data_IF_526239873027
#
_entry.id   IF_526239873027
#
_cell.length_a   1.000
_cell.length_b   1.000
_cell.length_c   1.000
_cell.angle_alpha   90.00
_cell.angle_beta   90.00
_cell.angle_gamma   90.00
#
_symmetry.space_group_name_H-M   'P 1'
#
loop_
_entity.id
_entity.type
_entity.pdbx_description
1 polymer ?
#
# COMPACT_ATOMS: atom_id res chain seq x y z
N UNK A 1 5.10 11.82 11.22
CA UNK A 1 4.47 13.18 12.47
C UNK A 1 5.11 12.54 13.88
N UNK A 2 5.06 11.21 14.47
CA UNK A 2 5.54 11.21 15.59
C UNK A 2 7.05 12.06 15.62
N UNK A 3 7.72 12.13 15.07
CA UNK A 3 8.95 12.36 15.01
C UNK A 3 9.13 13.91 14.73
N UNK A 4 8.24 14.53 14.00
CA UNK A 4 7.95 15.92 14.02
C UNK A 4 7.56 16.61 15.19
N UNK A 5 6.83 15.93 15.57
CA UNK A 5 6.16 16.06 17.17
C UNK A 5 7.15 15.84 18.19
N UNK A 6 7.85 14.80 18.61
CA UNK A 6 9.22 14.85 18.87
C UNK A 6 10.45 15.70 19.19
N UNK A 7 10.94 15.99 17.56
CA UNK A 7 11.96 17.08 17.73
C UNK A 7 11.24 18.72 18.13
N UNK A 8 10.03 18.81 18.17
CA UNK A 8 9.14 20.13 18.51
C UNK A 8 9.18 20.01 20.32
N UNK A 9 9.48 19.09 21.38
CA UNK A 9 9.89 18.94 22.54
C UNK A 9 9.11 18.44 23.03
N UNK A 10 8.03 18.02 22.45
CA UNK A 10 6.48 17.37 22.89
C UNK A 10 6.71 15.84 23.11
N UNK A 11 6.01 15.32 24.16
CA UNK A 11 5.84 14.29 25.17
C UNK A 11 5.06 13.30 23.88
N UNK A 12 5.77 12.16 23.09
CA UNK A 12 5.41 11.48 22.33
C UNK A 12 5.41 9.57 22.28
N UNK A 13 3.77 9.33 22.53
CA UNK A 13 4.08 8.04 23.02
C UNK A 13 3.33 7.45 21.60
N UNK A 14 3.50 6.24 20.93
CA UNK A 14 3.29 5.49 20.21
C UNK A 14 3.01 3.93 20.64
N UNK A 15 1.51 3.67 20.55
CA UNK A 15 1.31 2.38 20.68
C UNK A 15 1.03 1.43 19.54
N UNK A 16 1.71 0.23 19.55
CA UNK A 16 1.85 -0.74 18.36
C UNK A 16 1.33 -2.13 18.91
N UNK A 17 0.28 -2.51 17.95
CA UNK A 17 -0.62 -3.75 18.40
C UNK A 17 0.62 -5.00 18.21
N UNK A 18 1.33 -4.69 17.06
CA UNK A 18 2.13 -6.08 16.30
C UNK A 18 3.70 -5.84 17.63
N UNK A 19 4.55 -6.51 17.50
CA UNK A 19 5.98 -6.88 17.94
C UNK A 19 7.29 -5.74 17.62
N UNK A 20 6.65 -5.76 15.84
CA UNK A 20 7.26 -4.86 15.27
C UNK A 20 6.89 -3.78 14.44
N UNK A 21 7.02 -2.04 14.32
CA UNK A 21 6.18 -1.24 14.10
C UNK A 21 6.61 -1.58 12.10
N UNK A 22 5.55 -1.09 11.50
CA UNK A 22 5.78 -0.59 9.88
C UNK A 22 4.17 -1.06 9.64
N UNK A 23 3.48 -1.91 9.65
CA UNK A 23 1.87 -1.71 9.22
C UNK A 23 2.12 -2.55 8.36
N UNK A 24 2.13 -2.47 7.13
CA UNK A 24 1.73 -3.14 5.61
C UNK A 24 3.34 -3.55 5.51
N UNK A 25 3.97 -2.71 5.88
CA UNK A 25 5.86 -3.01 5.70
C UNK A 25 6.74 -3.35 7.00
N UNK A 26 6.02 -4.27 7.54
CA UNK A 26 6.73 -5.18 8.62
C UNK A 26 7.07 -6.24 7.99
N UNK A 27 7.90 -6.81 8.72
CA UNK A 27 9.31 -7.60 7.64
C UNK A 27 8.83 -9.23 8.87
N UNK A 28 9.05 -10.09 7.79
CA UNK A 28 9.50 -11.48 8.02
C UNK A 28 11.23 -11.67 7.72
N UNK A 29 11.77 -13.01 8.45
CA UNK A 29 13.04 -13.03 8.06
C UNK A 29 13.24 -14.35 6.77
N UNK A 30 14.27 -14.06 5.85
CA UNK A 30 14.60 -15.03 5.27
C UNK A 30 15.94 -15.05 4.63
N UNK A 31 16.32 -16.12 4.75
CA UNK A 31 17.72 -16.65 4.60
C UNK A 31 18.54 -15.88 5.36
N UNK A 32 18.23 -14.98 6.97
CA UNK A 32 18.78 -14.02 7.79
C UNK A 32 18.82 -12.76 7.41
N UNK A 33 17.89 -12.70 5.86
CA UNK A 33 17.66 -10.90 5.77
C UNK A 33 16.00 -10.09 5.84
N UNK A 34 15.79 -9.40 6.79
CA UNK A 34 14.70 -8.58 6.78
C UNK A 34 14.01 -8.61 5.09
N UNK A 35 12.48 -9.35 5.18
CA UNK A 35 11.72 -9.05 4.10
C UNK A 35 10.53 -8.33 4.18
N UNK A 36 9.79 -7.56 3.30
CA UNK A 36 8.78 -7.28 4.06
C UNK A 36 7.34 -8.04 3.59
N UNK A 37 6.72 -8.19 4.65
CA UNK A 37 5.24 -9.33 4.70
C UNK A 37 4.31 -9.24 2.85
N UNK A 38 4.47 -7.65 2.73
CA UNK A 38 3.28 -7.16 1.40
C UNK A 38 5.08 -6.65 0.78
N UNK A 39 4.98 -6.68 -0.59
CA UNK A 39 5.81 -6.68 -1.32
C UNK A 39 5.63 -5.18 -0.89
N UNK A 40 6.91 -4.27 -1.16
CA UNK A 40 7.09 -3.10 -1.70
C UNK A 40 8.64 -2.31 -2.32
N UNK A 41 8.56 -1.79 -2.73
CA UNK A 41 9.22 -0.78 -3.83
C UNK A 41 8.53 0.65 -4.38
N UNK A 42 9.69 1.76 -4.35
CA UNK A 42 9.73 2.81 -4.45
C UNK A 42 9.17 3.55 -6.00
N UNK A 43 8.80 4.73 -6.38
CA UNK A 43 8.94 4.96 -7.89
C UNK A 43 10.20 6.06 -7.53
N UNK A 44 10.62 6.62 -8.54
CA UNK A 44 11.00 7.42 -8.51
C UNK A 44 11.17 8.74 -8.54
N UNK A 45 9.77 8.93 -8.83
CA UNK A 45 8.77 10.09 -8.03
C UNK A 45 8.55 10.03 -6.59
N UNK A 46 8.88 9.37 -5.80
CA UNK A 46 8.48 9.27 -4.56
C UNK A 46 9.13 9.97 -4.00
N UNK A 47 9.44 11.27 -3.58
CA UNK A 47 10.41 11.96 -3.24
C UNK A 47 10.53 12.41 -1.52
N UNK A 48 9.28 12.09 -0.89
CA UNK A 48 9.10 12.35 0.53
C UNK A 48 10.05 11.23 1.01
N UNK A 49 10.19 9.89 0.40
CA UNK A 49 10.59 8.83 0.78
C UNK A 49 11.88 8.89 0.86
N UNK A 50 12.36 9.30 -0.03
CA UNK A 50 13.64 9.86 -0.57
C UNK A 50 14.40 10.72 0.41
N UNK A 51 13.69 11.80 0.39
CA UNK A 51 14.14 12.40 1.61
C UNK A 51 14.00 12.22 3.31
N UNK A 52 13.04 11.52 3.40
CA UNK A 52 12.93 10.78 4.94
C UNK A 52 14.23 9.88 5.01
N UNK A 53 14.57 9.26 3.47
CA UNK A 53 15.93 8.16 3.77
C UNK A 53 17.23 8.89 3.85
N UNK A 54 17.41 10.21 3.08
CA UNK A 54 18.26 10.99 3.60
C UNK A 54 18.50 11.79 4.28
N UNK A 55 17.48 12.56 5.12
CA UNK A 55 17.54 12.99 6.39
C UNK A 55 17.56 11.73 7.89
N UNK A 56 17.07 10.61 7.41
CA UNK A 56 17.63 9.45 8.39
C UNK A 56 19.35 8.83 8.34
N UNK A 57 19.78 9.31 7.25
CA UNK A 57 20.97 8.32 7.02
C UNK A 57 21.25 7.73 6.55
N UNK A 58 20.23 7.22 5.80
CA UNK A 58 19.97 5.72 5.34
C UNK A 58 19.47 5.99 3.98
N UNK A 59 19.84 6.84 2.78
CA UNK A 59 19.75 7.36 1.63
C UNK A 59 20.73 6.66 0.78
N UNK A 60 21.75 6.00 1.17
CA UNK A 60 22.82 5.71 0.78
C UNK A 60 22.42 3.83 0.29
N UNK A 61 21.63 3.44 1.55
CA UNK A 61 21.01 2.09 1.09
C UNK A 61 20.24 1.98 -0.02
N UNK A 62 19.68 3.20 -0.45
CA UNK A 62 18.16 3.19 -1.41
C UNK A 62 18.87 3.13 -3.01
N UNK A 63 18.63 1.80 -3.54
CA UNK A 63 19.02 1.46 -5.10
C UNK A 63 18.13 1.18 -5.96
N UNK A 64 18.20 1.87 -7.16
CA UNK A 64 17.23 2.06 -8.40
C UNK A 64 17.65 0.75 -9.62
N UNK A 65 17.18 0.03 -9.42
CA UNK A 65 16.76 -1.46 -9.98
C UNK A 65 16.23 -1.20 -11.14
N UNK A 66 16.60 -1.82 -12.45
CA UNK A 66 15.78 -2.35 -13.31
C UNK A 66 14.47 -3.49 -13.19
N UNK A 67 13.10 -3.21 -13.67
CA UNK A 67 12.56 -3.99 -13.12
C UNK A 67 11.81 -4.66 -14.54
N UNK A 68 11.21 -5.87 -14.50
CA UNK A 68 11.11 -6.47 -15.70
C UNK A 68 8.96 -6.83 -15.34
N UNK A 69 8.20 -6.51 -16.19
CA UNK A 69 7.16 -6.61 -16.08
C UNK A 69 6.52 -7.43 -16.86
N UNK A 70 5.36 -8.23 -16.92
CA UNK A 70 4.81 -9.00 -17.90
C UNK A 70 3.28 -9.06 -17.05
N UNK A 71 2.53 -9.63 -18.15
CA UNK A 71 0.95 -10.19 -18.23
C UNK A 71 0.45 -11.53 -18.22
N UNK A 72 0.52 -12.32 -17.13
CA UNK A 72 -0.84 -13.58 -17.78
C UNK A 72 -1.66 -12.97 -18.68
N UNK A 73 -2.38 -13.64 -19.57
CA UNK A 73 -3.60 -13.68 -20.27
C UNK A 73 -3.77 -14.76 -21.61
N UNK A 74 -4.50 -15.20 -21.89
CA UNK A 74 -4.99 -16.38 -22.59
C UNK A 74 -4.70 -17.24 -22.73
N UNK A 75 -4.12 -17.87 -21.22
CA UNK A 75 -3.20 -19.09 -20.81
C UNK A 75 -1.78 -19.13 -21.31
N UNK A 76 -1.11 -17.88 -21.53
CA UNK A 76 0.35 -17.83 -22.05
C UNK A 76 0.97 -16.19 -21.07
N UNK A 77 2.29 -16.27 -21.03
CA UNK A 77 3.27 -15.01 -20.32
C UNK A 77 3.28 -14.36 -21.50
N UNK A 78 3.51 -12.98 -21.51
CA UNK A 78 3.93 -11.93 -22.03
C UNK A 78 4.10 -10.48 -21.98
N UNK A 79 5.47 -10.63 -22.31
CA UNK A 79 6.39 -9.10 -22.16
C UNK A 79 5.57 -7.77 -21.83
N UNK A 80 5.15 -6.91 -20.83
CA UNK A 80 4.40 -5.78 -20.85
C UNK A 80 4.83 -4.74 -20.16
N UNK A 81 4.84 -3.63 -20.73
CA UNK A 81 4.80 -2.37 -19.57
C UNK A 81 5.95 -1.38 -21.28
N UNK A 82 6.56 -1.74 -21.78
CA UNK A 82 7.35 -1.04 -22.54
C UNK A 82 6.81 -1.43 -24.30
N UNK A 83 7.00 0.47 -24.88
CA UNK A 83 6.89 0.27 -25.98
C UNK A 83 6.58 -1.04 -26.68
N UNK A 84 7.92 -1.52 -26.88
CA UNK A 84 8.07 -2.73 -27.55
C UNK A 84 7.41 -4.22 -27.63
N UNK A 85 7.34 -4.00 -26.09
CA UNK A 85 6.40 -5.32 -25.87
C UNK A 85 5.03 -5.52 -25.98
N UNK A 86 4.52 -3.92 -26.19
CA UNK A 86 3.12 -3.76 -26.30
C UNK A 86 3.07 -3.95 -28.06
N UNK A 87 4.12 -3.44 -29.04
CA UNK A 87 3.84 -4.25 -30.30
C UNK A 87 3.49 -5.32 -30.73
N UNK A 88 4.67 -6.50 -30.05
CA UNK A 88 4.75 -7.64 -29.92
C UNK A 88 3.37 -8.81 -28.99
N UNK A 89 2.59 -7.80 -28.65
CA UNK A 89 1.48 -8.62 -28.05
C UNK A 89 0.45 -8.34 -28.76
N UNK A 90 0.25 -10.08 -28.61
CA UNK A 90 -0.61 -10.29 -29.63
C UNK A 90 -2.20 -10.45 -29.45
N UNK A 91 -2.64 -10.52 -28.29
CA UNK A 91 -4.21 -10.50 -27.61
C UNK A 91 -4.90 -9.39 -28.17
N UNK A 92 -3.59 -8.41 -28.95
CA UNK A 92 -4.17 -6.92 -28.88
C UNK A 92 -3.85 -6.65 -30.44
N UNK A 93 -5.35 -6.39 -31.36
CA UNK A 93 -5.01 -6.01 -32.78
C UNK A 93 -4.12 -4.45 -32.59
N UNK A 94 -3.82 -4.32 -34.04
CA UNK A 94 -2.98 -2.60 -33.78
C UNK A 94 -3.66 -1.70 -33.48
N UNK A 95 -5.21 -1.79 -33.78
CA UNK A 95 -6.23 -0.81 -33.63
C UNK A 95 -6.64 -0.39 -32.11
N UNK A 96 -6.27 -1.49 -31.49
CA UNK A 96 -7.25 -1.29 -30.01
C UNK A 96 -5.22 -0.96 -29.23
N UNK A 97 -4.14 -1.39 -30.43
CA UNK A 97 -2.80 -0.85 -29.33
C UNK A 97 -2.37 0.22 -29.85
N UNK A 98 -3.03 1.05 -30.48
CA UNK A 98 -3.03 2.40 -30.79
C UNK A 98 -3.82 2.87 -29.95
N UNK A 99 -5.32 2.71 -30.10
CA UNK A 99 -6.21 2.76 -28.90
C UNK A 99 -5.73 3.22 -27.47
N UNK A 100 -4.88 1.88 -27.13
CA UNK A 100 -4.07 1.77 -25.69
C UNK A 100 -3.30 2.86 -25.41
N UNK A 101 -2.38 3.60 -26.33
CA UNK A 101 -1.37 4.17 -26.38
C UNK A 101 -1.85 5.48 -26.26
N UNK A 102 -2.91 5.71 -26.60
CA UNK A 102 -3.29 7.05 -27.57
C UNK A 102 -4.29 7.24 -25.74
N UNK A 103 -4.41 6.42 -24.80
CA UNK A 103 -5.34 6.93 -23.94
C UNK A 103 -4.33 6.71 -22.71
N UNK A 104 -3.47 5.98 -23.15
CA UNK A 104 -2.52 6.30 -21.72
C UNK A 104 -1.72 7.19 -21.92
N UNK A 105 -0.94 8.04 -22.84
CA UNK A 105 -0.84 9.26 -23.29
C UNK A 105 -1.33 10.25 -22.83
N UNK A 106 -2.71 9.94 -23.49
CA UNK A 106 -3.65 11.35 -22.74
C UNK A 106 -3.81 11.18 -21.29
N UNK A 107 -3.74 10.05 -20.59
CA UNK A 107 -4.03 10.18 -18.75
C UNK A 107 -2.54 10.49 -18.40
N UNK A 108 -1.68 9.96 -18.55
CA UNK A 108 0.20 10.64 -18.88
C UNK A 108 0.24 12.22 -18.24
N UNK A 109 -0.03 12.82 -19.50
CA UNK A 109 -0.20 14.40 -19.92
C UNK A 109 -1.02 14.95 -19.29
N UNK A 110 -2.29 14.81 -18.85
CA UNK A 110 -3.26 15.12 -18.44
C UNK A 110 -3.29 15.98 -16.84
N UNK A 111 -3.21 17.20 -16.74
CA UNK A 111 -2.77 17.36 -15.34
C UNK A 111 -4.17 18.08 -14.61
N UNK A 112 -5.12 17.89 -15.11
CA UNK A 112 -6.25 18.00 -14.32
C UNK A 112 -7.01 16.76 -14.31
N UNK A 113 -7.23 16.21 -13.09
CA UNK A 113 -7.55 15.28 -12.55
C UNK A 113 -8.89 15.02 -11.92
N UNK A 114 -9.57 16.28 -12.09
CA UNK A 114 -10.75 16.53 -11.25
C UNK A 114 -11.78 16.07 -12.66
N UNK A 115 -11.54 15.88 -13.95
CA UNK A 115 -12.62 15.50 -14.91
C UNK A 115 -12.75 14.27 -14.94
N UNK A 116 -12.33 13.46 -14.08
CA UNK A 116 -11.82 11.91 -13.71
C UNK A 116 -12.61 11.75 -12.47
N UNK A 117 -12.93 12.40 -12.11
CA UNK A 117 -13.68 11.90 -10.80
C UNK A 117 -14.97 11.53 -10.34
N UNK A 118 -16.00 11.92 -11.77
CA UNK A 118 -16.76 11.48 -11.28
C UNK A 118 -17.30 10.74 -12.58
N UNK A 119 -16.29 10.35 -13.52
CA UNK A 119 -16.30 8.58 -14.55
C UNK A 119 -16.02 7.60 -14.25
N UNK A 120 -16.99 6.81 -14.19
CA UNK A 120 -16.62 5.14 -14.17
C UNK A 120 -15.70 4.80 -15.11
N UNK A 121 -14.38 4.14 -14.45
CA UNK A 121 -13.04 3.68 -14.99
C UNK A 121 -13.47 2.44 -15.85
N UNK A 122 -14.10 1.74 -15.83
CA UNK A 122 -14.82 0.79 -16.98
C UNK A 122 -15.22 1.32 -17.98
N UNK A 123 -16.32 1.88 -17.85
CA UNK A 123 -17.03 3.15 -19.01
C UNK A 123 -16.11 3.57 -19.79
N UNK A 124 -15.16 4.26 -19.31
CA UNK A 124 -14.05 5.31 -19.45
C UNK A 124 -13.33 4.48 -20.39
N UNK A 125 -12.70 3.50 -20.26
CA UNK A 125 -11.73 2.39 -20.61
C UNK A 125 -12.51 1.91 -22.11
N UNK A 126 -13.92 1.30 -21.85
CA UNK A 126 -14.53 0.88 -22.68
C UNK A 126 -14.77 1.32 -24.20
N UNK A 127 -15.04 2.84 -23.65
CA UNK A 127 -15.05 4.01 -25.01
C UNK A 127 -14.12 4.51 -25.52
N UNK A 128 -12.97 4.59 -24.94
CA UNK A 128 -11.80 4.67 -25.12
C UNK A 128 -10.62 4.08 -25.46
N UNK A 129 -10.49 2.96 -25.17
CA UNK A 129 -9.58 1.63 -25.72
C UNK A 129 -10.28 0.37 -26.15
N UNK A 130 -11.58 0.34 -25.86
CA UNK A 130 -12.67 -0.92 -26.65
C UNK A 130 -12.50 -1.74 -25.93
N UNK A 131 -13.56 -2.57 -25.98
CA UNK A 131 -14.17 -3.88 -25.51
C UNK A 131 -13.12 -4.97 -25.08
N UNK A 132 -12.46 -4.87 -26.22
CA UNK A 132 -11.40 -6.11 -26.42
C UNK A 132 -10.25 -5.89 -25.56
N UNK A 133 -9.78 -4.79 -25.18
CA UNK A 133 -8.80 -4.31 -23.98
C UNK A 133 -9.42 -4.05 -22.77
N UNK A 134 -10.67 -3.91 -22.60
CA UNK A 134 -11.34 -4.04 -21.82
C UNK A 134 -11.41 -5.70 -21.27
N UNK A 135 -11.66 -6.67 -21.54
CA UNK A 135 -11.93 -8.09 -21.87
C UNK A 135 -10.36 -8.60 -21.42
N UNK A 136 -9.16 -8.23 -22.37
CA UNK A 136 -7.72 -8.76 -21.88
C UNK A 136 -7.30 -8.54 -21.17
N UNK A 137 -6.86 -7.23 -20.83
CA UNK A 137 -6.02 -6.15 -19.98
C UNK A 137 -7.10 -5.99 -18.34
N UNK A 138 -7.81 -4.92 -18.63
CA UNK A 138 -8.08 -4.37 -17.81
C UNK A 138 -9.11 -4.51 -16.84
N UNK A 139 -10.26 -5.36 -17.36
CA UNK A 139 -11.63 -5.86 -16.51
C UNK A 139 -10.67 -7.11 -15.69
N UNK A 140 -10.16 -8.14 -16.32
CA UNK A 140 -9.66 -9.07 -14.98
C UNK A 140 -8.59 -8.38 -14.00
N UNK A 141 -8.08 -7.39 -14.00
CA UNK A 141 -7.16 -6.76 -13.11
C UNK A 141 -8.18 -5.81 -12.21
N UNK A 142 -8.81 -5.44 -12.50
CA UNK A 142 -10.27 -4.49 -11.98
C UNK A 142 -10.69 -5.91 -11.68
N UNK A 143 -11.05 -6.29 -11.60
CA UNK A 143 -12.25 -7.52 -10.68
C UNK A 143 -11.18 -8.43 -9.79
N UNK A 144 -10.14 -8.71 -9.99
CA UNK A 144 -8.96 -9.01 -8.59
C UNK A 144 -8.76 -8.25 -7.74
N UNK A 145 -8.95 -6.79 -8.33
CA UNK A 145 -8.33 -5.80 -7.11
C UNK A 145 -9.57 -5.48 -6.65
N UNK A 146 -11.01 -5.40 -7.18
CA UNK A 146 -11.75 -4.91 -6.52
C UNK A 146 -13.40 -5.71 -6.75
N UNK A 147 -13.25 -7.01 -6.56
CA UNK A 147 -13.69 -7.92 -7.15
C UNK A 147 -15.49 -7.38 -7.41
N UNK A 148 -16.91 -7.60 -7.06
CA UNK A 148 -18.17 -7.01 -7.35
C UNK A 148 -18.06 -5.16 -7.62
N UNK A 149 -17.05 -4.90 -7.04
CA UNK A 149 -16.79 -3.27 -6.79
C UNK A 149 -16.31 -2.33 -8.18
N UNK A 150 -15.97 -3.75 -9.02
CA UNK A 150 -14.66 -2.73 -9.89
C UNK A 150 -15.38 -1.84 -10.63
N UNK A 151 -16.85 -1.81 -11.03
CA UNK A 151 -17.37 -1.46 -11.82
C UNK A 151 -18.12 -0.07 -10.96
N UNK A 152 -17.80 0.28 -9.91
CA UNK A 152 -17.79 1.60 -9.18
C UNK A 152 -16.54 2.51 -9.07
N UNK A 153 -15.21 1.39 -9.30
CA UNK A 153 -14.29 2.75 -9.51
C UNK A 153 -14.20 3.71 -10.48
N UNK A 154 -13.67 4.91 -9.78
CA UNK A 154 -13.80 5.81 -10.13
C UNK A 154 -12.11 6.29 -11.37
N UNK A 155 -12.07 6.71 -12.21
CA UNK A 155 -11.61 6.71 -13.65
C UNK A 155 -9.94 7.53 -13.24
N UNK A 156 -10.38 8.42 -11.99
CA UNK A 156 -9.17 9.17 -11.64
C UNK A 156 -7.96 8.41 -10.49
N UNK A 157 -8.51 7.14 -9.98
CA UNK A 157 -8.14 6.32 -9.23
C UNK A 157 -7.03 5.80 -10.34
N UNK A 158 -7.18 5.28 -11.66
CA UNK A 158 -6.34 4.59 -12.68
C UNK A 158 -5.36 6.06 -13.36
N UNK A 159 -6.09 6.73 -13.51
CA UNK A 159 -5.33 8.03 -13.71
C UNK A 159 -3.94 8.35 -13.10
N UNK A 160 -4.00 8.43 -11.67
CA UNK A 160 -3.50 8.62 -10.74
C UNK A 160 -2.20 7.14 -10.76
N UNK A 161 -2.79 5.81 -10.44
CA UNK A 161 -1.83 5.21 -10.74
C UNK A 161 -0.86 4.69 -12.46
N UNK A 162 -1.33 5.50 -13.57
CA UNK A 162 -0.49 5.64 -15.07
C UNK A 162 0.06 6.79 -14.64
N UNK A 163 -0.25 7.62 -14.21
CA UNK A 163 0.72 9.11 -14.29
C UNK A 163 1.55 8.67 -13.21
N UNK A 164 1.84 8.01 -11.70
CA UNK A 164 2.97 7.54 -11.34
C UNK A 164 3.68 6.83 -12.05
N UNK A 165 3.05 5.77 -12.85
CA UNK A 165 4.32 5.00 -13.58
C UNK A 165 4.60 5.54 -14.52
N UNK A 166 3.67 6.64 -15.35
CA UNK A 166 4.68 7.23 -16.22
C UNK A 166 5.97 8.50 -15.95
N UNK A 167 5.93 8.97 -15.02
CA UNK A 167 6.81 9.42 -14.07
C UNK A 167 8.29 8.88 -13.65
N UNK A 168 7.67 8.00 -13.42
CA UNK A 168 8.70 6.38 -13.06
C UNK A 168 9.99 5.59 -14.39
N UNK A 169 9.23 6.19 -15.51
CA UNK A 169 10.23 5.52 -16.41
C UNK A 169 11.70 6.10 -16.68
N UNK A 170 12.50 5.48 -17.05
CA UNK A 170 14.07 5.78 -17.42
C UNK A 170 14.05 7.21 -18.79
N UNK A 171 15.14 7.84 -18.76
CA UNK A 171 14.44 9.17 -19.55
C UNK A 171 14.51 8.63 -20.95
N UNK A 172 15.27 7.33 -21.53
CA UNK A 172 15.24 6.91 -22.66
C UNK A 172 13.61 6.37 -23.32
N UNK A 173 12.77 6.42 -21.90
CA UNK A 173 11.26 5.79 -21.81
C UNK A 173 11.40 4.16 -22.27
N UNK A 174 12.40 3.45 -21.73
CA UNK A 174 12.64 2.02 -22.61
C UNK A 174 12.43 1.20 -21.46
N UNK A 175 12.08 1.39 -20.25
CA UNK A 175 12.14 0.31 -18.90
C UNK A 175 12.00 1.37 -17.69
N UNK A 176 11.46 0.55 -16.72
CA UNK A 176 10.97 1.46 -15.28
C UNK A 176 11.77 0.52 -14.43
N UNK A 177 12.43 1.71 -13.71
CA UNK A 177 13.20 1.78 -12.49
C UNK A 177 12.93 1.55 -11.09
N UNK A 178 12.66 1.13 -10.43
CA UNK A 178 12.00 0.89 -8.97
C UNK A 178 13.39 1.05 -7.91
N UNK A 179 12.57 1.18 -6.98
CA UNK A 179 13.48 1.95 -5.56
C UNK A 179 13.10 0.55 -4.62
N UNK A 180 14.53 0.30 -4.10
CA UNK A 180 14.47 -0.97 -2.94
C UNK A 180 15.48 -0.54 -2.45
N UNK A 181 15.14 -0.59 -0.42
CA UNK A 181 16.70 -0.58 0.70
C UNK A 181 17.23 -1.61 0.39
N UNK A 182 18.71 -1.52 0.45
CA UNK A 182 19.56 -2.60 0.68
C UNK A 182 19.40 -3.18 2.14
N UNK A 183 18.84 -4.39 2.64
CA UNK A 183 18.51 -4.55 4.11
C UNK A 183 17.09 -4.58 4.16
N UNK A 184 16.29 -4.27 3.19
CA UNK A 184 15.05 -3.89 3.60
C UNK A 184 14.43 -2.62 3.77
N UNK A 185 13.40 -2.38 3.78
CA UNK A 185 12.21 -1.07 4.24
C UNK A 185 12.65 -1.23 5.84
N UNK A 186 12.92 -1.96 6.06
CA UNK A 186 12.78 -2.44 8.23
C UNK A 186 14.22 -1.31 8.10
N UNK A 187 15.44 -0.57 7.39
CA UNK A 187 16.53 0.23 7.40
C UNK A 187 16.02 1.31 8.09
N UNK A 188 14.61 1.73 7.29
CA UNK A 188 13.77 3.08 6.85
C UNK A 188 13.36 3.06 8.45
N UNK A 189 12.59 2.12 8.50
CA UNK A 189 11.63 2.02 10.10
C UNK A 189 12.52 2.18 11.07
N UNK A 190 13.51 1.21 11.18
CA UNK A 190 14.72 1.37 12.35
C UNK A 190 15.46 2.51 12.52
N UNK A 191 15.80 3.53 11.36
CA UNK A 191 16.15 4.73 11.84
C UNK A 191 15.46 5.71 11.96
N UNK A 192 14.25 5.63 11.82
CA UNK A 192 12.85 6.30 12.23
C UNK A 192 12.65 5.73 14.01
N UNK A 193 12.44 4.67 14.05
CA UNK A 193 12.21 4.49 15.34
C UNK A 193 13.47 5.05 16.69
N UNK A 194 14.57 4.85 15.89
CA UNK A 194 15.93 5.02 16.59
C UNK A 194 15.69 7.01 16.79
N UNK A 195 15.52 7.79 15.67
CA UNK A 195 15.80 9.21 15.33
C UNK A 195 14.28 9.23 16.84
N UNK A 196 13.26 8.68 16.31
CA UNK A 196 11.86 9.21 17.90
C UNK A 196 12.38 9.02 18.85
N UNK A 197 12.89 7.74 19.17
CA UNK A 197 13.73 7.67 20.67
C UNK A 197 14.49 8.37 20.87
N UNK A 198 15.60 8.96 20.10
CA UNK A 198 16.70 10.12 20.93
C UNK A 198 15.95 11.36 21.14
N UNK A 199 14.43 11.95 20.40
CA UNK A 199 13.62 13.00 20.69
C UNK A 199 12.96 12.83 21.41
N UNK A 200 12.95 11.95 22.30
CA UNK A 200 12.25 11.48 23.52
C UNK A 200 10.64 11.01 23.42
N UNK A 201 10.74 10.63 21.71
CA UNK A 201 9.44 9.53 22.28
C UNK A 201 9.54 8.36 22.26
N UNK A 202 8.64 7.81 22.78
CA UNK A 202 8.10 6.44 23.25
C UNK A 202 7.41 5.86 22.27
N UNK A 203 8.31 4.17 22.26
CA UNK A 203 7.53 3.22 21.36
C UNK A 203 6.71 2.01 22.25
N UNK A 204 5.51 1.55 22.10
CA UNK A 204 5.14 0.68 23.29
C UNK A 204 4.20 -0.46 22.32
N UNK A 205 4.96 -1.35 22.02
CA UNK A 205 4.93 -2.53 20.87
C UNK A 205 4.31 -3.38 21.73
N UNK A 206 3.38 -4.37 20.94
CA UNK A 206 2.32 -5.21 21.64
C UNK A 206 1.64 -4.99 22.56
N UNK A 207 1.60 -3.90 22.18
CA UNK A 207 0.01 -3.24 23.14
C UNK A 207 -1.11 -2.18 22.40
N UNK A 208 -1.94 -3.26 21.78
CA UNK A 208 -3.29 -2.93 20.99
C UNK A 208 -4.18 -1.85 21.91
N UNK A 209 -4.48 -0.62 21.76
CA UNK A 209 -5.35 0.50 21.90
C UNK A 209 -6.78 -0.56 21.66
N UNK A 210 -7.51 -0.51 23.04
CA UNK A 210 -8.60 -1.15 23.55
C UNK A 210 -10.05 0.13 22.67
N UNK A 211 -9.24 0.72 23.48
CA UNK A 211 -10.49 2.55 24.00
C UNK A 211 -9.77 3.60 23.84
N UNK A 212 -10.77 4.82 23.52
CA UNK A 212 -9.97 5.89 23.85
C UNK A 212 -11.22 6.61 24.50
N UNK A 213 -10.97 7.22 25.51
CA UNK A 213 -11.74 8.04 26.19
C UNK A 213 -11.64 8.97 26.56
N UNK A 214 -12.48 9.83 27.23
CA UNK A 214 -12.54 11.47 27.14
C UNK A 214 -12.97 11.93 28.54
N UNK A 215 -12.46 12.22 29.55
CA UNK A 215 -12.65 12.19 31.13
C UNK A 215 -11.86 13.76 31.37
N UNK A 216 -12.85 15.09 31.60
CA UNK A 216 -12.55 16.00 32.40
C UNK A 216 -11.78 16.61 31.45
N UNK A 217 -12.27 16.64 29.71
CA UNK A 217 -10.82 17.40 29.29
C UNK A 217 -10.11 16.59 28.12
N UNK A 218 -9.20 15.88 29.04
CA UNK A 218 -8.04 15.11 28.34
C UNK A 218 -8.80 13.75 27.87
N UNK A 219 -8.09 13.15 27.03
CA UNK A 219 -8.03 11.56 26.51
C UNK A 219 -7.58 10.56 27.21
N UNK A 220 -8.20 9.63 27.42
CA UNK A 220 -7.47 8.88 28.11
C UNK A 220 -7.57 6.96 26.85
N UNK A 221 -5.63 7.04 26.59
CA UNK A 221 -5.93 5.85 25.57
C UNK A 221 -5.92 4.47 26.46
N UNK A 222 -6.90 3.66 26.33
CA UNK A 222 -7.24 2.38 26.76
C UNK A 222 -6.58 1.25 26.40
N UNK A 223 -5.56 0.73 27.19
CA UNK A 223 -4.58 -0.90 26.38
C UNK A 223 -5.22 -1.66 27.30
N UNK A 224 -3.97 -2.94 27.44
CA UNK A 224 -4.41 -3.79 28.37
C UNK A 224 -3.43 -3.96 29.38
N UNK A 225 -2.35 -2.59 29.42
CA UNK A 225 -1.23 -2.03 30.33
C UNK A 225 -2.23 -1.03 31.82
N UNK A 226 -3.12 -0.62 30.90
CA UNK A 226 -4.22 0.63 31.45
C UNK A 226 -4.32 1.40 30.68
N UNK A 227 -4.50 2.67 31.24
CA UNK A 227 -5.13 4.04 30.63
C UNK A 227 -4.26 5.02 30.75
N UNK A 228 -3.70 5.56 29.96
CA UNK A 228 -2.58 6.45 29.81
C UNK A 228 -3.19 8.08 29.03
N UNK A 229 -3.13 9.56 30.13
CA UNK A 229 -3.51 10.69 29.75
C UNK A 229 -3.00 10.87 28.39
N UNK A 230 -3.09 11.30 27.85
CA UNK A 230 -3.27 12.34 26.41
C UNK A 230 -3.69 13.73 26.37
N UNK A 231 -3.24 15.12 25.80
CA UNK A 231 -3.85 16.13 25.73
C UNK A 231 -4.25 16.20 23.90
N UNK A 232 -3.99 15.39 23.37
CA UNK A 232 -3.96 15.04 22.15
C UNK A 232 -4.21 13.57 21.45
N UNK A 233 -4.52 12.98 20.45
CA UNK A 233 -4.42 11.77 19.76
C UNK A 233 -4.76 11.80 18.77
N UNK A 234 -3.86 11.05 17.72
CA UNK A 234 -3.91 10.84 16.58
C UNK A 234 -3.96 9.43 15.93
N UNK A 235 -5.34 8.98 15.33
CA UNK A 235 -5.21 7.56 15.10
C UNK A 235 -4.53 7.62 13.71
N UNK A 236 -3.68 6.56 13.57
CA UNK A 236 -2.59 6.65 12.48
C UNK A 236 -2.90 4.75 12.10
N UNK A 237 -4.51 4.60 12.38
CA UNK A 237 -5.27 2.85 12.01
C UNK A 237 -5.88 2.96 10.67
N UNK A 238 -6.19 2.17 9.97
CA UNK A 238 -7.09 1.70 9.27
C UNK A 238 -9.01 1.99 9.93
N UNK A 239 -9.52 2.92 8.91
CA UNK A 239 -10.89 3.47 9.31
C UNK A 239 -11.59 2.39 10.31
N UNK A 240 -11.90 0.73 10.38
CA UNK A 240 -12.28 0.16 10.72
C UNK A 240 -12.03 0.50 12.38
N UNK A 241 -10.70 0.10 12.43
CA UNK A 241 -9.85 0.37 13.74
C UNK A 241 -10.00 1.90 14.68
N UNK A 242 -10.29 2.58 13.81
CA UNK A 242 -10.41 3.92 14.83
C UNK A 242 -12.25 4.20 14.50
N UNK A 243 -13.42 3.60 14.15
CA UNK A 243 -14.32 3.64 14.41
C UNK A 243 -14.56 2.36 15.20
N UNK A 244 -13.42 1.23 15.41
CA UNK A 244 -13.92 0.83 17.13
C UNK A 244 -13.18 1.41 18.26
N UNK A 245 -11.74 1.80 18.19
CA UNK A 245 -11.35 2.46 19.53
C UNK A 245 -12.10 3.88 19.84
N UNK A 246 -13.19 4.48 18.77
CA UNK A 246 -12.80 5.96 18.64
C UNK A 246 -14.37 6.24 18.43
N UNK A 247 -15.00 5.75 17.55
CA UNK A 247 -16.16 5.97 16.98
C UNK A 247 -17.15 6.45 18.09
N UNK A 248 -17.18 5.84 18.91
CA UNK A 248 -18.31 6.77 20.16
C UNK A 248 -18.01 7.95 20.55
N UNK A 249 -17.25 8.34 20.51
CA UNK A 249 -16.52 10.00 20.52
C UNK A 249 -17.51 10.85 19.55
N UNK A 250 -17.58 10.31 18.77
CA UNK A 250 -17.37 10.70 16.85
C UNK A 250 -19.31 11.57 16.57
N UNK A 251 -19.31 12.29 15.97
CA UNK A 251 -20.62 12.94 15.47
C UNK A 251 -21.27 11.92 14.92
N UNK A 252 -22.22 11.35 14.49
CA UNK A 252 -23.28 10.29 13.99
C UNK A 252 -22.97 10.72 12.65
N UNK A 253 -23.01 12.06 12.05
CA UNK A 253 -22.60 12.34 10.51
C UNK A 253 -21.63 11.47 10.25
N UNK A 254 -20.29 12.34 11.21
CA UNK A 254 -18.89 11.30 10.66
C UNK A 254 -18.39 10.01 10.81
N UNK A 255 -19.36 9.59 12.13
CA UNK A 255 -19.22 8.17 12.04
C UNK A 255 -20.24 7.01 11.03
N UNK A 256 -21.19 7.94 10.53
CA UNK A 256 -21.82 6.81 9.04
C UNK A 256 -20.90 7.63 7.45
N UNK A 257 -20.18 8.70 7.81
CA UNK A 257 -19.16 8.49 6.50
C UNK A 257 -17.93 7.68 6.45
N UNK A 258 -17.54 7.60 7.95
CA UNK A 258 -16.90 6.84 8.32
C UNK A 258 -16.80 4.95 7.66
N UNK A 259 -18.20 4.69 8.21
CA UNK A 259 -19.00 3.84 8.00
C UNK A 259 -19.01 2.91 6.22
N UNK A 260 -19.52 4.42 5.99
CA UNK A 260 -19.43 3.91 4.24
C UNK A 260 -18.27 3.94 3.13
N UNK A 261 -16.93 3.95 3.98
CA UNK A 261 -16.20 3.95 3.06
C UNK A 261 -15.42 2.39 3.04
N UNK A 262 -15.37 2.11 1.70
CA UNK A 262 -14.54 0.87 1.45
C UNK A 262 -13.36 0.47 1.57
N UNK A 263 -13.19 -0.72 1.54
CA UNK A 263 -11.81 -0.64 1.22
C UNK A 263 -11.43 -2.39 0.61
N UNK A 264 -10.60 -2.89 0.21
CA UNK A 264 -10.43 -4.39 -0.23
C UNK A 264 -9.47 -4.72 1.10
N UNK A 265 -9.53 -6.02 1.49
CA UNK A 265 -8.38 -6.84 1.93
C UNK A 265 -7.67 -7.36 1.14
N UNK A 266 -6.49 -7.89 1.91
CA UNK A 266 -5.55 -8.62 1.18
C UNK A 266 -4.87 -9.62 1.58
N UNK A 267 -4.78 -10.61 0.90
CA UNK A 267 -4.24 -11.73 0.86
C UNK A 267 -2.59 -11.90 0.39
N UNK A 268 -1.48 -11.80 1.33
CA UNK A 268 -0.41 -12.40 0.22
C UNK A 268 0.90 -13.44 1.42
N UNK A 269 0.84 -13.97 0.19
CA UNK A 269 1.46 -15.46 0.38
C UNK A 269 3.16 -15.31 -0.17
N UNK A 270 4.05 -15.63 0.68
CA UNK A 270 5.25 -15.71 0.42
C UNK A 270 5.80 -16.89 0.29
N UNK A 271 6.54 -17.12 -0.43
CA UNK A 271 7.40 -18.30 -0.89
C UNK A 271 8.75 -18.78 -1.23
N UNK A 272 9.50 -19.46 -0.46
CA UNK A 272 10.42 -19.32 -0.68
C UNK A 272 11.00 -20.00 -1.44
N UNK A 273 11.86 -20.64 -2.61
CA UNK A 273 11.76 -21.93 -3.59
C UNK A 273 13.13 -22.00 -3.94
N UNK A 274 13.53 -23.00 -4.09
CA UNK A 274 14.61 -23.15 -4.67
C UNK A 274 14.82 -23.17 -6.46
N UNK A 275 13.90 -22.74 -7.34
CA UNK A 275 13.98 -22.22 -8.56
C UNK A 275 12.63 -21.08 -9.07
N UNK A 276 13.43 -20.73 -9.73
CA UNK A 276 12.53 -19.21 -10.42
C UNK A 276 11.10 -19.60 -10.89
N UNK A 277 10.25 -18.75 -10.79
CA UNK A 277 8.92 -19.68 -11.26
C UNK A 277 8.72 -18.80 -12.55
N UNK A 278 8.69 -17.57 -13.23
CA UNK A 278 8.96 -16.54 -14.01
C UNK A 278 10.05 -15.70 -14.02
N UNK A 279 10.31 -15.03 -15.75
CA UNK A 279 11.19 -13.89 -15.70
C UNK A 279 11.47 -12.91 -15.21
N UNK A 280 9.76 -12.64 -14.89
CA UNK A 280 9.27 -11.04 -14.55
C UNK A 280 9.49 -10.62 -12.88
N UNK A 281 9.57 -9.26 -12.30
CA UNK A 281 9.71 -9.27 -11.40
C UNK A 281 7.92 -9.23 -10.53
N UNK A 282 7.50 -8.43 -12.06
CA UNK A 282 6.24 -7.91 -11.73
C UNK A 282 5.45 -9.02 -12.73
N UNK A 283 4.46 -9.96 -12.52
CA UNK A 283 3.33 -10.54 -13.48
C UNK A 283 1.81 -9.92 -13.00
N UNK A 284 1.58 -9.57 -13.81
CA UNK A 284 -0.13 -9.12 -13.39
C UNK A 284 -1.10 -10.19 -14.22
N UNK A 285 -1.48 -10.86 -13.35
CA UNK A 285 -2.91 -11.66 -13.87
C UNK A 285 -4.33 -11.49 -14.62
N UNK A 286 -4.03 -11.51 -15.65
CA UNK A 286 -5.37 -10.78 -16.55
C UNK A 286 -5.91 -11.87 -16.63
N UNK A 287 -6.47 -13.41 -16.27
CA UNK A 287 -7.31 -14.03 -16.18
C UNK A 287 -8.31 -14.30 -15.01
N UNK A 288 -9.44 -14.48 -14.60
CA UNK A 288 -10.65 -14.39 -14.26
C UNK A 288 -10.31 -16.15 -13.48
N UNK A 289 -10.10 -16.90 -14.11
CA UNK A 289 -9.82 -18.33 -13.37
C UNK A 289 -8.92 -18.53 -12.75
N UNK A 290 -8.03 -17.74 -12.31
CA UNK A 290 -7.27 -17.72 -11.95
C UNK A 290 -7.12 -16.91 -10.24
N UNK A 291 -6.91 -17.74 -9.36
CA UNK A 291 -7.32 -18.05 -7.39
C UNK A 291 -6.20 -16.65 -7.05
N UNK A 292 -5.67 -15.95 -7.54
CA UNK A 292 -4.64 -14.62 -7.62
C UNK A 292 -4.78 -13.63 -8.42
N UNK A 293 -4.27 -12.20 -8.33
CA UNK A 293 -4.12 -10.94 -9.12
C UNK A 293 -2.82 -10.77 -9.50
N UNK A 294 -1.57 -11.64 -9.02
CA UNK A 294 -0.28 -10.91 -9.26
C UNK A 294 0.24 -12.17 -8.92
N UNK A 295 1.72 -11.82 -9.55
CA UNK A 295 3.05 -13.01 -8.74
C UNK A 295 4.17 -12.03 -8.93
N UNK A 296 4.74 -11.38 -7.77
CA UNK A 296 6.17 -10.69 -7.93
C UNK A 296 7.07 -11.62 -7.19
N UNK A 297 8.02 -11.91 -8.43
CA UNK A 297 9.57 -12.47 -7.56
C UNK A 297 10.01 -11.66 -7.50
N UNK A 298 10.50 -11.21 -6.05
CA UNK A 298 10.95 -10.64 -5.69
C UNK A 298 12.86 -10.66 -6.22
N UNK A 299 13.20 -11.54 -6.62
CA UNK A 299 14.44 -12.43 -6.77
C UNK A 299 15.13 -11.88 -7.73
N UNK A 300 13.91 -11.74 -8.95
CA UNK A 300 14.19 -11.17 -10.42
C UNK A 300 14.48 -9.79 -10.53
N UNK A 301 14.33 -9.25 -9.17
CA UNK A 301 14.69 -7.62 -9.03
C UNK A 301 15.54 -7.21 -8.11
N UNK A 302 15.41 -8.05 -6.82
CA UNK A 302 16.78 -8.28 -6.01
C UNK A 302 17.73 -9.38 -6.25
N UNK A 303 19.03 -9.11 -6.52
CA UNK A 303 19.55 -10.65 -6.17
C UNK A 303 19.65 -11.66 -4.71
N UNK A 304 19.41 -12.71 -5.14
CA UNK A 304 19.03 -13.92 -4.58
C UNK A 304 20.05 -13.98 -3.39
N UNK A 305 21.35 -13.79 -3.46
CA UNK A 305 22.36 -13.95 -2.69
C UNK A 305 22.10 -13.65 -1.60
N UNK A 306 21.02 -12.65 -1.34
CA UNK A 306 21.13 -11.51 -0.18
C UNK A 306 19.70 -12.52 0.69
N UNK A 307 19.06 -13.44 0.35
CA UNK A 307 18.53 -14.74 1.08
C UNK A 307 19.00 -16.10 0.49
N UNK A 308 20.47 -16.13 1.35
CA UNK A 308 20.42 -17.35 0.68
C UNK A 308 20.53 -18.51 -0.03
N UNK A 309 20.66 -17.70 -1.34
CA UNK A 309 20.89 -18.51 -2.91
C UNK A 309 19.14 -18.63 -3.23
N UNK A 310 18.07 -18.40 -2.18
CA UNK A 310 16.29 -18.54 -2.48
C UNK A 310 15.87 -17.43 -3.84
N UNK A 311 15.02 -17.99 -4.08
CA UNK A 311 13.86 -17.42 -4.90
C UNK A 311 12.83 -17.05 -3.98
N UNK A 312 12.28 -15.83 -3.90
CA UNK A 312 11.17 -15.14 -3.25
C UNK A 312 10.02 -14.86 -4.17
N UNK A 313 8.65 -15.18 -3.95
CA UNK A 313 7.87 -15.46 -4.63
C UNK A 313 6.84 -14.53 -3.92
N UNK A 314 6.15 -13.59 -4.30
CA UNK A 314 5.16 -12.99 -3.72
C UNK A 314 3.53 -13.55 -4.34
N UNK A 315 2.99 -13.72 -4.09
CA UNK A 315 1.53 -14.49 -4.75
C UNK A 315 0.54 -13.12 -4.16
N UNK A 316 -0.22 -12.27 -4.87
CA UNK A 316 -0.97 -11.39 -3.95
C UNK A 316 -2.28 -11.32 -4.37
N UNK A 317 -2.99 -11.47 -4.04
CA UNK A 317 -4.56 -11.15 -3.77
C UNK A 317 -5.27 -10.30 -2.87
N UNK A 318 -6.70 -9.37 -3.62
CA UNK A 318 -7.09 -8.67 -2.93
C UNK A 318 -9.07 -9.06 -2.97
N UNK A 319 -9.46 -9.28 -1.84
CA UNK A 319 -10.55 -10.09 -1.60
C UNK A 319 -11.25 -8.92 -0.70
N UNK A 320 -12.35 -8.89 -0.52
CA UNK A 320 -13.41 -8.41 0.83
C UNK A 320 -12.95 -9.90 1.48
N UNK A 321 -13.37 -9.05 3.37
CA UNK A 321 -13.72 -10.29 4.31
C UNK A 321 -14.41 -11.45 4.19
N UNK A 322 -15.29 -11.38 3.29
CA UNK A 322 -15.96 -12.25 3.53
C UNK A 322 -15.83 -13.60 2.55
N UNK A 323 -14.67 -13.08 1.41
CA UNK A 323 -14.80 -14.09 0.42
C UNK A 323 -14.23 -15.31 1.38
N UNK A 324 -14.52 -16.72 0.82
CA UNK A 324 -14.26 -17.77 1.07
C UNK A 324 -12.74 -18.23 1.39
N UNK A 325 -11.56 -17.89 0.62
CA UNK A 325 -10.72 -17.67 0.44
C UNK A 325 -9.46 -16.80 1.57
N UNK A 326 -10.33 -15.73 1.89
CA UNK A 326 -9.96 -14.91 3.06
C UNK A 326 -10.00 -15.69 4.13
N UNK A 327 -10.76 -16.57 4.62
CA UNK A 327 -11.53 -17.16 5.31
C UNK A 327 -10.37 -18.58 5.83
N UNK A 328 -9.77 -18.72 4.60
CA UNK A 328 -9.33 -20.19 4.57
C UNK A 328 -7.60 -20.38 5.37
N UNK A 329 -7.48 -20.96 5.84
CA UNK A 329 -6.18 -21.47 6.30
C UNK A 329 -4.88 -21.12 5.50
N UNK A 330 -3.58 -21.03 5.76
CA UNK A 330 -3.17 -21.19 4.78
C UNK A 330 -2.13 -22.60 4.02
N UNK A 331 -2.77 -23.29 4.85
CA UNK A 331 -2.99 -24.84 3.17
C UNK A 331 -4.22 -24.91 2.52
N UNK A 332 -5.13 -24.52 2.64
CA UNK A 332 -6.23 -24.34 2.00
C UNK A 332 -6.07 -23.18 0.84
N UNK A 333 -5.14 -22.03 1.25
CA UNK A 333 -4.75 -20.87 0.05
C UNK A 333 -3.74 -21.56 -0.65
N UNK A 334 -2.57 -21.82 0.12
CA UNK A 334 -2.02 -22.97 -0.58
C UNK A 334 -2.16 -23.81 -2.03
N UNK A 335 -3.05 -25.32 -1.39
CA UNK A 335 -3.39 -25.80 -1.99
C UNK A 335 -4.31 -25.16 -3.42
N UNK A 336 -5.06 -24.10 -3.07
CA UNK A 336 -5.77 -23.63 -3.81
C UNK A 336 -4.99 -22.54 -5.08
N UNK A 337 -3.41 -22.62 -4.47
CA UNK A 337 -2.47 -21.86 -6.17
C UNK A 337 -1.79 -22.45 -6.35
N UNK A 338 -1.31 -23.92 -5.94
CA UNK A 338 -0.68 -24.77 -6.80
C UNK A 338 -0.95 -25.24 -7.82
N UNK A 339 -2.46 -25.36 -8.38
CA UNK A 339 -2.66 -25.88 -9.86
C UNK A 339 -2.42 -24.62 -11.02
N UNK A 340 -2.45 -23.53 -10.20
CA UNK A 340 -2.28 -21.97 -10.64
C UNK A 340 -1.36 -21.45 -10.67
N UNK A 341 -0.13 -21.69 -9.98
CA UNK A 341 1.48 -21.56 -10.59
C UNK A 341 1.87 -22.83 -11.44
N UNK A 342 1.12 -24.24 -11.65
CA UNK A 342 1.68 -24.93 -12.49
C UNK A 342 1.19 -24.42 -14.06
N UNK A 343 0.07 -23.81 -14.16
CA UNK A 343 -0.60 -23.49 -15.09
C UNK A 343 0.60 -22.30 -15.58
N UNK A 344 1.12 -21.73 -14.85
CA UNK A 344 2.31 -20.68 -15.17
C UNK A 344 3.39 -20.87 -15.50
N UNK A 345 3.74 -21.91 -14.72
CA UNK A 345 5.12 -22.69 -15.14
C UNK A 345 4.83 -23.97 -15.12
N UNK A 346 4.50 -24.73 -16.46
CA UNK A 346 4.33 -26.51 -16.35
C UNK A 346 5.30 -27.15 -15.44
N UNK A 347 6.40 -26.90 -15.42
CA UNK A 347 7.65 -27.29 -14.61
C UNK A 347 7.55 -27.24 -12.92
N UNK A 348 6.84 -26.35 -12.66
CA UNK A 348 6.49 -26.12 -11.73
C UNK A 348 6.23 -27.14 -10.47
N UNK A 349 6.56 -27.38 -9.44
CA UNK A 349 6.15 -28.78 -8.67
C UNK A 349 6.60 -28.39 -7.11
N UNK A 350 5.47 -28.80 -6.26
CA UNK A 350 5.20 -28.56 -4.79
C UNK A 350 6.75 -28.17 -4.15
N UNK A 351 7.68 -29.65 -4.58
CA UNK A 351 9.00 -29.58 -3.92
C UNK A 351 10.22 -28.54 -4.33
N UNK A 352 9.56 -27.35 -5.04
CA UNK A 352 10.38 -26.35 -5.17
C UNK A 352 10.47 -25.21 -4.13
N UNK A 353 9.07 -25.36 -3.11
CA UNK A 353 8.69 -24.96 -1.79
C UNK A 353 9.29 -25.47 -0.47
N UNK A 354 10.76 -24.33 -0.68
CA UNK A 354 11.28 -24.48 0.55
C UNK A 354 10.43 -23.99 1.90
N UNK A 355 9.91 -23.22 2.10
CA UNK A 355 8.36 -22.56 3.12
C UNK A 355 7.55 -21.93 2.49
N UNK A 356 6.85 -21.54 3.13
CA UNK A 356 5.55 -20.74 3.06
C UNK A 356 5.15 -19.62 4.00
N UNK A 357 5.09 -18.42 3.84
CA UNK A 357 4.35 -17.45 4.82
C UNK A 357 2.90 -17.07 4.40
N UNK A 358 2.14 -16.76 4.99
CA UNK A 358 1.18 -16.39 5.08
C UNK A 358 0.21 -14.92 5.35
N UNK A 359 0.09 -13.94 4.86
CA UNK A 359 -0.31 -11.99 5.78
C UNK A 359 -1.66 -11.97 5.45
N UNK A 360 -2.16 -11.42 6.19
CA UNK A 360 -3.67 -10.51 5.93
C UNK A 360 -3.29 -9.56 6.27
N UNK A 361 -4.06 -8.41 5.36
CA UNK A 361 -4.74 -6.85 5.99
C UNK A 361 -5.96 -6.97 5.92
N UNK A 362 -6.71 -6.72 6.47
CA UNK A 362 -8.69 -6.28 6.45
C UNK A 362 -8.64 -5.03 5.70
N UNK A 363 -7.51 -4.07 5.38
CA UNK A 363 -7.63 -2.96 4.74
C UNK A 363 -6.49 -2.42 3.91
N UNK A 364 -6.74 -3.31 2.90
CA UNK A 364 -5.46 -2.69 2.37
C UNK A 364 -5.62 -1.84 0.84
N UNK A 365 -6.87 -2.20 0.43
CA UNK A 365 -6.37 -0.51 -0.48
C UNK A 365 -8.06 -0.47 -0.81
N UNK A 366 -8.07 1.24 -0.34
CA UNK A 366 -9.56 2.01 -0.35
C UNK A 366 -10.40 2.08 -2.31
N UNK A 367 -11.28 1.62 -1.88
CA UNK A 367 -12.04 1.69 -3.13
C UNK A 367 -12.90 2.86 -3.52
N UNK A 368 -11.86 3.52 -4.12
CA UNK A 368 -12.06 5.25 -5.52
C UNK A 368 -13.15 5.02 -5.80
N UNK A 369 -14.02 5.18 -5.12
CA UNK A 369 -15.43 5.07 -5.96
C UNK A 369 -16.09 6.69 -6.69
N UNK A 370 -17.00 7.08 -7.46
CA UNK A 370 -17.75 8.14 -7.67
C UNK A 370 -17.64 8.81 -6.82
N UNK A 371 -17.31 10.28 -6.82
CA UNK A 371 -18.14 11.39 -5.39
C UNK A 371 -16.67 10.73 -3.90
N UNK A 372 -16.00 9.83 -4.79
CA UNK A 372 -14.98 9.81 -3.95
C UNK A 372 -14.24 11.02 -2.58
N UNK A 373 -14.54 11.81 -3.59
CA UNK A 373 -13.61 13.37 -3.25
C UNK A 373 -14.39 13.78 -1.84
N UNK A 374 -15.57 13.57 -1.68
CA UNK A 374 -17.17 14.38 -0.59
C UNK A 374 -16.78 13.32 0.33
N UNK A 375 -16.79 11.84 0.61
CA UNK A 375 -16.75 11.26 1.18
C UNK A 375 -15.01 10.78 2.44
N UNK A 376 -13.97 11.21 1.59
CA UNK A 376 -12.97 11.63 2.30
C UNK A 376 -12.92 12.31 3.62
N UNK A 377 -12.39 11.12 4.77
CA UNK A 377 -12.48 11.92 6.05
C UNK A 377 -11.42 12.94 6.47
N UNK A 378 -11.97 14.23 7.40
CA UNK A 378 -11.01 14.80 7.38
C UNK A 378 -10.16 14.41 8.45
N UNK A 379 -8.60 14.76 8.73
CA UNK A 379 -7.46 14.45 9.38
C UNK A 379 -8.05 14.74 10.64
N UNK A 380 -8.90 16.25 11.04
CA UNK A 380 -9.63 16.31 13.02
C UNK A 380 -10.72 15.91 12.51
N UNK A 381 -10.90 15.43 13.62
CA UNK A 381 -12.27 14.57 13.77
C UNK A 381 -13.67 15.68 14.09
N UNK A 382 -14.50 15.41 14.28
CA UNK A 382 -15.83 16.45 15.21
C UNK A 382 -15.33 16.16 16.78
N UNK A 383 -14.29 15.61 17.02
CA UNK A 383 -13.69 15.83 18.26
C UNK A 383 -12.47 16.49 18.42
N UNK A 384 -12.43 17.54 19.17
CA UNK A 384 -11.49 18.33 19.33
C UNK A 384 -10.08 18.26 19.91
N UNK A 385 -9.08 17.39 19.68
CA UNK A 385 -8.19 16.97 19.69
C UNK A 385 -7.71 15.57 19.36
N UNK A 386 -8.58 14.95 18.88
CA UNK A 386 -8.99 13.50 18.47
C UNK A 386 -8.52 13.87 16.67
N UNK A 387 -7.62 13.27 16.24
CA UNK A 387 -7.50 13.02 14.62
C UNK A 387 -7.15 11.85 13.86
N UNK A 388 -7.20 11.54 12.81
CA UNK A 388 -7.40 10.34 11.85
C UNK A 388 -6.43 10.52 10.96
N UNK A 389 -5.64 9.79 10.58
CA UNK A 389 -4.39 9.95 9.79
C UNK A 389 -4.39 8.50 8.81
N UNK A 390 -5.10 8.66 7.88
CA UNK A 390 -5.24 7.06 7.78
C UNK A 390 -5.03 7.08 6.08
N UNK A 391 -5.09 5.84 4.98
CA UNK A 391 -4.67 5.55 3.69
C UNK A 391 -6.47 5.82 2.69
N UNK A 392 -7.58 6.09 3.67
CA UNK A 392 -8.80 6.31 3.16
C UNK A 392 -8.82 8.10 2.53
N UNK A 393 -7.51 8.81 2.78
CA UNK A 393 -7.45 10.67 3.17
C UNK A 393 -6.35 10.42 1.66
N UNK A 394 -5.74 9.54 1.36
CA UNK A 394 -4.85 9.95 0.23
C UNK A 394 -5.29 9.69 -1.35
N UNK A 395 -5.40 11.06 -1.78
CA UNK A 395 -5.90 11.10 -2.94
C UNK A 395 -5.35 12.60 -3.53
N UNK A 396 -5.66 12.83 -5.23
CA UNK A 396 -5.68 11.77 -6.32
C UNK A 396 -5.28 10.53 -6.37
N UNK A 397 -4.08 10.42 -5.55
CA UNK A 397 -3.01 9.45 -5.68
C UNK A 397 -3.43 7.85 -5.20
N UNK A 398 -2.60 7.09 -5.04
CA UNK A 398 -2.70 5.63 -4.50
C UNK A 398 -1.97 5.64 -3.55
N UNK A 399 -1.96 4.94 -2.40
CA UNK A 399 -1.69 4.60 -1.41
C UNK A 399 -0.56 3.86 -1.36
N UNK A 400 0.45 4.32 -0.49
CA UNK A 400 1.43 3.78 -0.35
C UNK A 400 2.89 4.58 0.54
N UNK A 401 4.28 4.09 0.78
CA UNK A 401 4.85 4.31 1.69
C UNK A 401 4.92 5.77 1.64
N UNK A 402 5.42 6.76 0.29
CA UNK A 402 5.52 8.00 -0.06
C UNK A 402 4.62 8.79 0.77
N UNK A 403 3.28 8.64 0.59
CA UNK A 403 1.85 9.29 0.98
C UNK A 403 1.83 8.76 2.29
N UNK A 404 2.15 7.56 2.81
CA UNK A 404 2.34 7.64 4.25
C UNK A 404 3.15 8.52 5.00
N UNK A 405 3.93 9.17 4.59
CA UNK A 405 4.81 9.82 4.71
C UNK A 405 4.93 11.40 4.81
N UNK A 406 3.71 11.76 3.57
CA UNK A 406 3.31 13.12 3.12
C UNK A 406 2.12 13.31 4.19
N UNK A 407 1.36 12.42 4.52
CA UNK A 407 0.35 12.61 5.18
C UNK A 407 0.69 12.69 6.69
N UNK A 408 1.78 12.04 7.25
CA UNK A 408 1.98 11.99 8.12
C UNK A 408 2.87 13.26 8.70
N UNK A 409 3.43 14.01 7.98
CA UNK A 409 4.03 15.54 7.82
C UNK A 409 2.64 15.99 7.71
N UNK A 410 1.70 16.36 7.27
CA UNK A 410 0.76 16.96 7.39
C UNK A 410 -0.20 16.98 9.13
N UNK A 411 -0.50 15.63 9.18
CA UNK A 411 -1.00 15.47 10.78
C UNK A 411 0.13 16.41 11.51
N UNK A 412 1.50 15.86 11.12
CA UNK A 412 1.86 16.61 12.39
C UNK A 412 1.90 18.15 12.17
N UNK A 413 2.13 18.91 11.22
CA UNK A 413 1.76 20.43 11.07
C UNK A 413 0.03 20.63 11.74
N UNK A 414 -0.53 19.90 11.38
CA UNK A 414 -1.81 19.98 11.80
C UNK A 414 -2.08 20.25 13.19
N UNK A 415 -1.61 19.06 13.90
CA UNK A 415 -1.71 19.28 15.46
C UNK A 415 -1.01 20.49 16.05
N UNK A 416 0.63 20.62 15.69
CA UNK A 416 1.10 21.40 16.14
C UNK A 416 0.36 23.22 15.64
N UNK A 417 -0.28 22.85 15.17
CA UNK A 417 -1.18 24.38 14.48
C UNK A 417 -2.26 24.43 15.93
N UNK A 418 -2.58 23.20 15.91
CA UNK A 418 -3.81 23.56 16.99
C UNK A 418 -3.34 23.63 17.99
N UNK A 419 -2.51 23.48 18.59
CA UNK A 419 -1.53 23.18 20.21
C UNK A 419 -1.34 24.33 20.06
N UNK A 420 -0.30 24.90 19.33
CA UNK A 420 -0.03 26.78 19.64
C UNK A 420 -1.48 27.16 19.58
N UNK A 421 -2.67 27.58 18.60
CA UNK A 421 -3.97 27.75 18.84
C UNK A 421 -4.97 27.77 20.11
N UNK A 422 -4.63 26.56 21.33
CA UNK A 422 -5.37 26.82 22.32
C UNK A 422 -4.05 26.69 23.18
N UNK A 423 -3.29 27.42 23.45
CA UNK A 423 -2.24 27.59 24.72
C UNK A 423 -1.61 27.21 25.30
N UNK A 424 -1.55 25.66 24.86
CA UNK A 424 -1.03 24.19 25.31
C UNK A 424 0.44 23.88 24.84
N UNK A 425 1.26 24.77 24.37
CA UNK A 425 2.53 24.54 23.80
C UNK A 425 3.68 25.19 24.75
N UNK A 426 3.53 25.28 25.88
CA UNK A 426 4.79 25.42 26.53
C UNK A 426 5.59 23.41 26.22
N UNK A 427 6.74 23.79 25.87
CA UNK A 427 7.53 22.45 26.10
C UNK A 427 7.87 22.17 27.59
N UNK A 428 7.94 20.76 27.66
CA UNK A 428 8.17 20.20 28.76
C UNK A 428 9.25 20.75 29.51
N UNK A 429 9.36 21.42 30.96
CA UNK A 429 10.91 21.67 31.56
C UNK A 429 12.07 21.02 31.41
N UNK A 430 13.01 21.02 31.12
CA UNK A 430 14.22 20.35 30.70
C UNK A 430 14.24 19.05 32.07
N UNK A 431 14.62 17.62 32.20
CA UNK A 431 14.71 16.82 33.55
C UNK A 431 15.68 17.16 34.24
N UNK A 432 15.98 17.86 35.33
CA UNK A 432 17.06 18.23 36.17
C UNK A 432 17.88 17.46 36.46
#
# INVERSE_FOLDING_TARGET
MALRLAEQGYRVRIFERYPRPGGLARVLEVGGEPLEAFYHHLFTSDRAAVALAEELGVGDLLEWLPSKMGIWTEGRLWDFGTPVSLLRFRPLNPVDKLRFVLATLRLQYTGRYQQFENVSAVEWIRRTQGERVWRTVWGPLFHQKFADRAEQVAMVWLWGKLRLRGRSRSESGMGERLGYMRGSFARLITALESRITAAGGQLVLSEPVRRIERTEGRFQVVTRSGAHPADQVVVAAPVPDHIEIAGHLLDPQELRRLQDLHATAAICTVLELNRSLTPFYWLNIADPEMPFGGLIEHTNYIPRDRYDGRHILYISNYLFPDHPLYRATKEEVLGSYLPALQRVNPSFDRSWILASHHFHADYAQPVVTLGYREQIPEMRTSVPGLYLCCMAQIFPEDRGMNYAIVYGDRAARLVLDDLRRNGSGDPAPEPS
#
